data_IF_428913485428
#
_entry.id   IF_428913485428
#
_cell.length_a   1.000
_cell.length_b   1.000
_cell.length_c   1.000
_cell.angle_alpha   90.00
_cell.angle_beta   90.00
_cell.angle_gamma   90.00
#
_symmetry.space_group_name_H-M   'P 1'
#
loop_
_entity.id
_entity.type
_entity.pdbx_description
1 polymer ?
#
# COMPACT_ATOMS: atom_id res chain seq x y z
N UNK A 1 -24.55 17.60 -49.79
CA UNK A 1 -25.20 17.20 -48.88
C UNK A 1 -24.71 16.05 -48.08
N UNK A 2 -23.94 16.01 -47.60
CA UNK A 2 -23.42 15.12 -46.04
C UNK A 2 -24.09 14.69 -45.37
N UNK A 3 -24.76 13.94 -45.27
CA UNK A 3 -25.69 13.24 -44.02
C UNK A 3 -24.75 13.15 -43.01
N UNK A 4 -24.15 13.55 -41.75
CA UNK A 4 -23.46 12.95 -40.68
C UNK A 4 -24.73 12.67 -40.01
N UNK A 5 -24.43 11.30 -39.22
CA UNK A 5 -25.64 10.64 -38.26
C UNK A 5 -24.74 11.13 -36.72
N UNK A 6 -24.92 11.63 -35.83
CA UNK A 6 -24.75 11.72 -34.76
C UNK A 6 -25.44 11.06 -34.09
N UNK A 7 -25.19 10.70 -33.53
CA UNK A 7 -25.99 9.21 -32.26
C UNK A 7 -25.77 10.00 -30.92
N UNK A 8 -26.35 9.87 -29.70
CA UNK A 8 -26.01 11.19 -28.48
C UNK A 8 -25.52 9.74 -27.82
N UNK A 9 -24.01 10.57 -27.25
CA UNK A 9 -23.56 9.52 -25.91
C UNK A 9 -24.14 9.82 -24.87
N UNK A 10 -24.54 9.04 -24.71
CA UNK A 10 -25.17 8.81 -23.60
C UNK A 10 -24.40 9.08 -22.34
N UNK A 11 -24.58 9.67 -21.46
CA UNK A 11 -23.78 10.22 -20.05
C UNK A 11 -23.38 8.40 -19.22
N UNK A 12 -22.50 7.94 -19.67
CA UNK A 12 -22.40 7.14 -18.17
C UNK A 12 -20.73 7.39 -18.35
N UNK A 13 -19.55 7.68 -17.28
CA UNK A 13 -18.72 7.54 -17.52
C UNK A 13 -18.33 6.02 -17.26
N UNK A 14 -17.63 5.28 -18.56
CA UNK A 14 -17.31 4.03 -18.38
C UNK A 14 -15.83 4.17 -17.95
N UNK A 15 -16.29 3.00 -16.41
CA UNK A 15 -15.19 2.95 -16.01
C UNK A 15 -14.59 1.31 -17.79
N UNK A 16 -13.66 2.15 -18.14
CA UNK A 16 -13.29 1.55 -19.76
C UNK A 16 -11.87 0.23 -19.22
N UNK A 17 -12.62 -0.54 -18.68
CA UNK A 17 -12.01 -2.33 -18.82
C UNK A 17 -10.96 -2.43 -17.86
N UNK A 18 -11.63 -2.14 -16.05
CA UNK A 18 -10.68 -2.66 -14.93
C UNK A 18 -11.48 -4.51 -14.86
N UNK A 19 -10.78 -5.34 -15.80
CA UNK A 19 -10.92 -6.84 -15.44
C UNK A 19 -11.22 -7.16 -14.03
N UNK A 20 -12.54 -7.85 -13.72
CA UNK A 20 -12.57 -8.45 -12.03
C UNK A 20 -12.53 -9.53 -12.43
N UNK A 21 -12.18 -10.29 -11.37
CA UNK A 21 -11.94 -11.65 -11.23
C UNK A 21 -10.90 -12.54 -12.25
N UNK A 22 -9.71 -13.04 -11.57
CA UNK A 22 -9.58 -14.41 -11.33
C UNK A 22 -9.07 -15.12 -10.42
N UNK A 23 -9.64 -15.79 -9.56
CA UNK A 23 -8.93 -16.83 -8.20
C UNK A 23 -8.32 -17.77 -8.22
N UNK A 24 -7.25 -17.82 -8.49
CA UNK A 24 -6.51 -19.42 -8.51
C UNK A 24 -5.31 -19.75 -7.22
N UNK A 25 -5.40 -20.01 -6.35
CA UNK A 25 -5.20 -19.82 -5.35
C UNK A 25 -3.92 -21.34 -5.94
N UNK A 26 -2.72 -21.22 -6.43
CA UNK A 26 -1.69 -21.89 -6.44
C UNK A 26 -1.05 -22.20 -5.10
N UNK A 27 -0.94 -23.38 -5.02
CA UNK A 27 -0.17 -23.86 -3.22
C UNK A 27 0.74 -23.27 -3.42
N UNK A 28 1.14 -22.44 -2.48
CA UNK A 28 1.86 -21.58 -1.78
C UNK A 28 3.11 -22.04 -1.20
N UNK A 29 4.18 -22.36 -1.80
CA UNK A 29 5.62 -23.20 -1.20
C UNK A 29 6.71 -22.33 -1.32
N UNK A 30 7.30 -22.01 -0.34
CA UNK A 30 8.20 -20.81 -0.25
C UNK A 30 9.49 -21.83 -0.07
N UNK A 31 10.38 -21.36 -1.19
CA UNK A 31 11.65 -22.35 -0.82
C UNK A 31 12.90 -21.29 0.19
N UNK A 32 12.64 -21.54 1.42
CA UNK A 32 13.00 -21.33 2.17
C UNK A 32 14.95 -21.40 1.88
N UNK A 33 15.59 -22.26 1.44
CA UNK A 33 16.69 -22.81 1.37
C UNK A 33 17.72 -21.35 0.34
N UNK A 34 16.66 -21.13 -0.34
CA UNK A 34 17.10 -20.21 -1.73
C UNK A 34 16.71 -18.91 -1.11
N UNK A 35 15.81 -18.80 -0.32
CA UNK A 35 15.49 -17.27 -0.01
C UNK A 35 16.27 -16.61 1.44
N UNK A 36 17.26 -17.20 2.34
CA UNK A 36 17.29 -17.26 3.29
C UNK A 36 18.95 -17.76 3.58
N UNK A 37 19.84 -16.79 3.74
CA UNK A 37 21.57 -17.31 4.02
C UNK A 37 21.54 -17.83 5.48
N UNK A 38 21.44 -19.11 5.83
CA UNK A 38 22.01 -19.41 6.94
C UNK A 38 23.27 -20.06 7.15
N UNK A 39 23.81 -19.75 6.46
CA UNK A 39 25.23 -20.69 6.36
C UNK A 39 26.09 -20.38 7.54
N UNK A 40 25.89 -19.32 8.48
CA UNK A 40 26.62 -18.75 9.42
C UNK A 40 26.03 -19.52 10.75
N UNK A 41 24.81 -20.11 10.77
CA UNK A 41 24.69 -21.15 11.88
C UNK A 41 24.82 -21.95 11.90
N UNK A 42 24.81 -23.27 13.08
CA UNK A 42 25.25 -24.75 13.19
C UNK A 42 24.03 -25.25 12.67
N UNK A 43 24.19 -26.35 12.43
CA UNK A 43 23.21 -27.40 11.66
C UNK A 43 22.04 -27.64 12.60
N UNK A 44 22.13 -27.32 14.06
CA UNK A 44 20.64 -27.51 15.04
C UNK A 44 20.37 -26.04 14.92
N UNK A 45 21.00 -25.42 14.66
CA UNK A 45 20.15 -24.24 14.64
C UNK A 45 19.47 -23.45 13.61
N UNK A 46 20.30 -23.82 12.27
CA UNK A 46 19.61 -24.14 10.96
C UNK A 46 18.34 -24.46 10.79
N UNK A 47 18.30 -25.96 11.20
CA UNK A 47 17.43 -26.60 11.40
C UNK A 47 16.08 -26.25 12.37
N UNK A 48 16.12 -25.51 13.63
CA UNK A 48 15.36 -25.38 14.09
C UNK A 48 14.58 -23.59 13.63
N UNK A 49 15.78 -23.25 12.36
CA UNK A 49 15.28 -22.06 11.98
C UNK A 49 14.26 -22.41 10.93
N UNK A 50 14.93 -23.40 10.49
CA UNK A 50 13.92 -23.66 8.56
C UNK A 50 12.59 -24.54 9.22
N UNK A 51 12.85 -24.98 10.13
CA UNK A 51 11.33 -25.62 10.83
C UNK A 51 10.27 -24.70 10.93
N UNK A 52 10.81 -23.38 11.86
CA UNK A 52 9.99 -22.25 12.38
C UNK A 52 9.29 -21.33 11.25
N UNK A 53 10.19 -21.01 9.77
CA UNK A 53 9.75 -20.64 8.77
C UNK A 53 9.27 -21.34 7.80
N UNK A 54 8.83 -22.25 8.13
CA UNK A 54 8.27 -23.81 6.97
C UNK A 54 6.71 -24.02 8.24
N UNK A 55 6.90 -23.81 9.74
CA UNK A 55 5.65 -23.62 10.03
C UNK A 55 4.79 -22.49 9.80
N UNK A 56 5.32 -21.58 9.30
CA UNK A 56 4.74 -19.83 9.62
C UNK A 56 4.29 -19.73 8.00
N UNK A 57 4.67 -20.27 7.23
CA UNK A 57 5.03 -19.93 5.47
C UNK A 57 3.98 -19.15 5.06
N UNK A 58 2.49 -19.80 5.88
CA UNK A 58 1.67 -18.70 5.58
C UNK A 58 1.49 -17.49 5.82
N UNK A 59 2.48 -16.69 6.28
CA UNK A 59 2.05 -15.56 7.06
C UNK A 59 3.40 -14.40 6.07
N UNK A 60 4.12 -15.20 5.08
CA UNK A 60 4.44 -14.14 4.41
C UNK A 60 3.99 -14.01 2.98
N UNK A 61 3.70 -12.88 2.79
CA UNK A 61 3.07 -12.55 1.66
C UNK A 61 4.17 -12.45 0.35
N UNK A 62 3.84 -13.14 -0.65
CA UNK A 62 4.21 -13.59 -1.91
C UNK A 62 4.21 -12.05 -2.95
N UNK A 63 2.75 -11.71 -2.93
CA UNK A 63 2.32 -10.66 -3.85
C UNK A 63 1.83 -9.67 -3.30
N UNK A 64 0.63 -8.63 -3.75
CA UNK A 64 0.50 -7.40 -2.61
C UNK A 64 -1.23 -8.04 -2.42
N UNK A 65 -1.45 -9.13 -3.78
CA UNK A 65 -3.38 -9.70 -3.37
C UNK A 65 -2.77 -10.24 -1.98
N UNK A 66 -1.90 -10.94 -1.80
CA UNK A 66 -1.56 -11.67 -0.56
C UNK A 66 -1.64 -11.30 0.78
N UNK A 67 -2.00 -9.34 0.56
CA UNK A 67 -1.48 -8.82 1.56
C UNK A 67 -3.15 -8.69 2.53
N UNK A 68 -3.04 -9.47 3.67
CA UNK A 68 -4.15 -8.90 4.84
C UNK A 68 -4.35 -7.88 5.02
N UNK A 69 -5.44 -7.57 5.62
CA UNK A 69 -5.42 -6.04 6.16
C UNK A 69 -5.63 -5.93 7.46
N UNK A 70 -4.94 -4.57 8.89
CA UNK A 70 -5.28 -4.80 10.38
C UNK A 70 -6.05 -3.58 10.29
N UNK A 71 -7.33 -3.69 10.94
CA UNK A 71 -7.99 -2.64 11.34
C UNK A 71 -8.59 -2.39 12.70
N UNK A 72 -7.35 -2.78 13.50
CA UNK A 72 -7.44 -2.33 15.00
C UNK A 72 -7.18 -0.75 15.13
N UNK A 73 -6.53 -0.25 14.35
CA UNK A 73 -6.79 1.25 13.93
C UNK A 73 -6.74 1.81 12.79
N UNK A 74 -8.19 2.38 12.73
CA UNK A 74 -8.33 3.22 11.11
C UNK A 74 -7.43 4.10 11.02
N UNK A 75 -7.02 4.11 10.04
CA UNK A 75 -6.11 5.48 9.51
C UNK A 75 -7.71 6.97 9.20
N UNK A 76 -7.32 8.08 10.15
CA UNK A 76 -7.76 9.35 9.81
C UNK A 76 -7.37 10.53 9.18
N UNK A 77 -7.89 10.84 8.77
CA UNK A 77 -7.04 12.06 8.04
C UNK A 77 -7.88 13.52 8.78
N UNK A 78 -6.79 14.72 9.33
CA UNK A 78 -7.74 16.09 9.92
C UNK A 78 -7.20 17.22 9.37
N UNK A 79 -7.95 17.54 8.07
CA UNK A 79 -8.06 18.47 7.39
C UNK A 79 -8.09 20.15 8.11
N UNK A 80 -7.09 21.35 7.98
CA UNK A 80 -7.32 22.24 8.74
C UNK A 80 -8.91 23.05 7.85
N UNK A 81 -8.86 22.79 6.55
CA UNK A 81 -10.45 23.10 5.94
C UNK A 81 -11.01 22.01 5.21
N UNK A 82 -12.69 21.51 4.53
CA UNK A 82 -12.79 20.84 4.18
C UNK A 82 -13.17 21.40 2.35
N UNK A 83 -12.36 22.36 2.17
CA UNK A 83 -12.27 22.71 0.58
C UNK A 83 -11.48 21.79 -0.32
N UNK A 84 -12.56 21.13 -1.21
CA UNK A 84 -12.03 19.72 -1.88
C UNK A 84 -10.77 20.58 -3.17
N UNK A 85 -9.27 19.75 -3.05
CA UNK A 85 -8.45 19.68 -3.22
C UNK A 85 -8.60 18.70 -4.96
N UNK A 86 -8.71 19.62 -6.62
CA UNK A 86 -8.92 18.83 -7.41
C UNK A 86 -7.43 19.27 -8.04
N UNK A 87 -7.11 18.33 -8.54
CA UNK A 87 -5.65 18.27 -9.57
C UNK A 87 -6.16 17.44 -10.57
N UNK A 88 -5.93 17.71 -11.92
CA UNK A 88 -6.04 17.82 -13.45
C UNK A 88 -4.73 16.58 -13.13
N UNK A 89 -5.47 15.03 -13.83
CA UNK A 89 -4.80 14.00 -14.09
C UNK A 89 -3.14 13.61 -14.72
N UNK A 90 -2.19 13.93 -14.26
CA UNK A 90 -0.87 14.24 -15.41
C UNK A 90 -1.01 13.48 -16.73
N UNK A 91 -0.35 13.59 -17.66
CA UNK A 91 0.28 13.33 -19.31
C UNK A 91 0.90 12.37 -18.94
N UNK A 92 0.26 10.91 -19.03
CA UNK A 92 0.84 9.58 -19.10
C UNK A 92 0.85 9.44 -20.85
N UNK A 93 2.79 8.93 -21.42
CA UNK A 93 3.38 8.47 -22.18
C UNK A 93 2.72 7.50 -22.74
N UNK A 94 1.99 7.09 -24.14
CA UNK A 94 1.27 6.26 -25.11
C UNK A 94 1.33 4.86 -23.97
N UNK A 95 3.01 4.49 -24.32
CA UNK A 95 3.35 3.32 -24.07
C UNK A 95 3.75 2.96 -22.89
N UNK A 96 3.22 3.83 -21.83
CA UNK A 96 3.23 3.49 -19.88
C UNK A 96 1.67 3.36 -19.52
N UNK A 97 1.07 3.80 -21.03
CA UNK A 97 -0.46 3.31 -20.13
C UNK A 97 -0.86 1.83 -19.95
N UNK A 98 -0.69 0.75 -20.32
CA UNK A 98 -0.77 -0.84 -19.84
C UNK A 98 -0.40 -0.49 -18.90
N UNK A 99 0.69 -0.49 -18.36
CA UNK A 99 1.69 0.07 -17.23
C UNK A 99 0.56 0.35 -15.70
N UNK A 100 0.52 1.84 -16.32
CA UNK A 100 -0.87 2.35 -15.24
C UNK A 100 -1.68 1.58 -15.32
N UNK A 101 -2.55 1.08 -15.84
CA UNK A 101 -3.52 0.14 -16.36
C UNK A 101 -3.48 -1.14 -15.18
N UNK A 102 -2.06 -1.78 -15.54
CA UNK A 102 -2.02 -3.26 -14.84
C UNK A 102 -1.72 -2.97 -13.38
N UNK A 103 -1.04 -1.69 -13.00
CA UNK A 103 -0.74 -1.61 -11.47
C UNK A 103 -2.34 -1.05 -10.69
N UNK A 104 -2.96 -0.34 -11.21
CA UNK A 104 -4.94 0.07 -11.17
C UNK A 104 -5.35 -1.08 -10.77
N UNK A 105 -5.41 -1.85 -11.69
CA UNK A 105 -5.89 -3.48 -11.60
C UNK A 105 -5.58 -4.45 -10.30
N UNK A 106 -4.01 -3.92 -10.34
CA UNK A 106 -3.60 -4.78 -8.83
C UNK A 106 -4.57 -4.44 -7.85
N UNK A 107 -4.25 -3.31 -7.58
CA UNK A 107 -4.60 -2.41 -6.57
C UNK A 107 -5.87 -2.55 -6.01
N UNK A 108 -6.99 -2.43 -7.07
CA UNK A 108 -7.71 -3.07 -7.26
C UNK A 108 -8.76 -4.44 -6.56
N UNK A 109 -8.17 -5.20 -7.32
CA UNK A 109 -8.16 -6.64 -7.36
C UNK A 109 -7.64 -6.92 -5.66
N UNK A 110 -6.61 -6.67 -5.00
CA UNK A 110 -6.01 -6.54 -3.45
C UNK A 110 -7.11 -5.65 -2.93
N UNK A 111 -8.66 -5.14 -3.27
CA UNK A 111 -8.81 -4.10 -2.44
C UNK A 111 -8.23 -2.87 -1.71
N UNK A 112 -7.20 -2.96 -2.50
CA UNK A 112 -6.38 -1.47 -1.38
C UNK A 112 -7.32 0.30 -2.03
N UNK A 113 -7.68 -0.32 -3.51
CA UNK A 113 -8.45 1.18 -3.83
C UNK A 113 -9.52 0.32 -4.17
N UNK A 114 -11.04 1.60 -4.71
CA UNK A 114 -11.74 1.50 -5.18
C UNK A 114 -12.68 2.88 -5.77
N UNK A 115 -13.72 2.47 -7.14
CA UNK A 115 -14.07 3.37 -7.65
C UNK A 115 -14.78 4.12 -6.89
N UNK A 116 -14.21 5.80 -7.09
CA UNK A 116 -14.62 7.17 -6.46
C UNK A 116 -15.84 8.20 -7.13
N UNK A 117 -16.53 8.66 -6.29
CA UNK A 117 -16.72 9.86 -7.00
C UNK A 117 -16.96 11.49 -5.71
N UNK A 118 -15.65 11.65 -5.24
CA UNK A 118 -15.67 12.26 -3.85
C UNK A 118 -14.88 13.27 -4.81
N UNK A 119 -15.14 15.08 -4.85
CA UNK A 119 -14.45 15.97 -4.79
C UNK A 119 -13.08 15.83 -5.03
N UNK A 120 -12.54 15.12 -4.26
CA UNK A 120 -11.05 15.27 -3.90
C UNK A 120 -10.39 14.61 -4.91
N UNK A 121 -9.35 15.16 -5.30
CA UNK A 121 -8.55 14.58 -6.16
C UNK A 121 -7.25 15.07 -6.36
N UNK A 122 -6.21 14.00 -6.21
CA UNK A 122 -5.06 14.20 -6.58
C UNK A 122 -4.17 13.07 -7.84
N UNK A 123 -3.45 14.11 -8.59
CA UNK A 123 -3.13 13.24 -9.88
C UNK A 123 -1.96 11.67 -9.38
N UNK A 124 -2.46 11.09 -10.85
CA UNK A 124 -0.95 9.82 -9.93
C UNK A 124 -0.02 10.29 -11.32
N UNK A 125 1.25 9.62 -10.69
CA UNK A 125 3.12 9.31 -11.86
C UNK A 125 2.96 8.09 -11.68
N UNK A 126 3.90 8.03 -12.48
CA UNK A 126 4.61 6.25 -12.56
C UNK A 126 5.87 6.66 -12.49
N UNK A 127 7.05 6.45 -11.86
CA UNK A 127 7.84 6.42 -11.81
C UNK A 127 8.97 4.79 -11.77
N UNK A 128 9.89 4.99 -12.67
CA UNK A 128 10.94 4.00 -13.01
C UNK A 128 11.78 3.91 -11.90
N UNK A 129 11.56 2.70 -11.59
CA UNK A 129 12.54 2.07 -10.15
C UNK A 129 13.93 1.46 -10.90
N UNK A 130 14.93 1.51 -10.12
CA UNK A 130 16.28 1.09 -10.38
C UNK A 130 16.48 -0.05 -10.82
N UNK A 131 15.68 -0.97 -10.51
CA UNK A 131 15.50 -2.44 -11.51
C UNK A 131 14.89 -2.35 -12.79
N UNK A 132 14.37 -0.77 -13.31
CA UNK A 132 13.32 -1.01 -14.52
C UNK A 132 12.18 -0.87 -14.40
N UNK A 133 11.68 -1.06 -13.33
CA UNK A 133 9.88 -1.47 -13.74
C UNK A 133 9.64 0.07 -12.75
N UNK A 134 8.57 0.37 -13.22
CA UNK A 134 7.45 1.12 -12.66
C UNK A 134 6.95 1.36 -11.04
N UNK A 135 6.47 1.95 -10.52
CA UNK A 135 5.83 2.14 -9.41
C UNK A 135 4.56 3.62 -9.94
N UNK A 136 3.80 3.41 -9.28
CA UNK A 136 1.90 4.21 -9.37
C UNK A 136 2.53 4.98 -7.93
N UNK A 137 2.51 6.54 -8.02
CA UNK A 137 2.64 7.17 -7.11
C UNK A 137 1.78 7.97 -6.89
N UNK A 138 0.75 8.53 -5.80
CA UNK A 138 -0.08 9.37 -5.52
C UNK A 138 0.98 10.75 -5.23
N UNK A 139 0.20 12.01 -6.36
CA UNK A 139 1.32 12.88 -5.94
C UNK A 139 0.04 14.01 -4.48
N UNK A 140 0.28 13.53 -3.44
CA UNK A 140 -0.71 14.09 -2.37
C UNK A 140 0.08 15.18 -1.54
N UNK A 141 0.89 15.86 -2.04
CA UNK A 141 1.30 16.74 -1.59
C UNK A 141 0.49 18.34 -1.47
N UNK A 142 -0.25 18.14 -2.10
CA UNK A 142 -1.70 19.15 -1.88
C UNK A 142 -2.10 18.79 -0.63
N UNK A 143 -3.07 17.52 -0.72
CA UNK A 143 -3.64 16.82 0.38
C UNK A 143 -2.70 17.24 2.34
N UNK A 144 -1.36 16.79 2.06
CA UNK A 144 -1.01 17.02 3.13
C UNK A 144 -0.59 18.44 3.73
N UNK A 145 -0.48 19.32 2.44
CA UNK A 145 -0.54 20.47 2.81
C UNK A 145 -1.49 21.39 3.63
N UNK A 146 -2.74 20.55 3.45
CA UNK A 146 -4.12 20.41 4.24
C UNK A 146 -4.41 19.91 5.51
N UNK A 147 -3.50 19.16 5.60
CA UNK A 147 -3.64 18.02 6.80
C UNK A 147 -3.09 18.34 7.38
N UNK A 148 -3.42 18.01 8.80
CA UNK A 148 -3.08 18.78 10.21
C UNK A 148 -2.05 18.04 10.79
N UNK A 149 -0.70 18.41 10.94
CA UNK A 149 -0.02 17.34 11.30
C UNK A 149 -0.16 16.56 12.56
N UNK A 150 0.33 15.37 12.54
CA UNK A 150 0.09 14.16 13.70
C UNK A 150 1.95 14.12 14.11
N UNK A 151 2.09 14.68 15.63
CA UNK A 151 3.35 14.43 16.16
C UNK A 151 3.50 13.22 16.92
N UNK A 152 2.89 12.13 16.67
CA UNK A 152 3.42 11.05 17.26
C UNK A 152 4.33 10.78 17.29
N UNK A 153 5.07 10.29 18.50
CA UNK A 153 6.58 10.42 18.86
C UNK A 153 6.91 8.72 18.35
N UNK A 154 7.93 8.51 17.41
CA UNK A 154 8.94 7.94 16.83
C UNK A 154 9.72 7.25 17.91
N UNK A 155 9.95 5.97 17.93
CA UNK A 155 10.68 5.54 18.67
C UNK A 155 12.22 6.30 18.22
N UNK A 156 12.68 6.45 19.45
CA UNK A 156 14.60 6.96 19.60
C UNK A 156 15.06 5.54 18.96
N UNK A 157 15.67 5.89 18.26
CA UNK A 157 17.05 5.25 17.49
C UNK A 157 18.41 3.88 18.18
N UNK A 158 18.37 4.97 18.97
CA UNK A 158 19.89 4.84 20.35
C UNK A 158 18.70 3.72 21.47
N UNK A 159 17.63 4.26 21.97
CA UNK A 159 17.26 3.33 22.33
C UNK A 159 16.75 1.87 21.89
N UNK A 160 16.82 1.47 20.82
CA UNK A 160 16.47 0.63 20.17
C UNK A 160 17.38 -0.32 20.29
N UNK A 161 18.35 -0.01 20.18
CA UNK A 161 19.60 -0.63 19.76
C UNK A 161 19.96 -0.88 21.02
N UNK A 162 20.21 0.19 22.50
CA UNK A 162 20.56 -0.54 23.61
C UNK A 162 19.82 -1.58 23.94
N UNK A 163 18.44 -1.64 23.75
CA UNK A 163 17.46 -2.46 24.00
C UNK A 163 17.95 -4.20 23.60
N UNK A 164 18.60 -3.73 22.70
CA UNK A 164 19.19 -5.27 21.72
C UNK A 164 20.57 -6.01 22.54
N UNK A 165 21.20 -5.60 23.59
CA UNK A 165 22.00 -5.60 24.83
C UNK A 165 22.36 -7.16 24.76
N UNK A 166 23.17 -7.46 25.04
CA UNK A 166 23.46 -9.24 25.54
C UNK A 166 22.71 -10.04 24.74
N UNK A 167 21.58 -9.65 23.28
CA UNK A 167 21.53 -10.37 22.40
C UNK A 167 22.66 -11.29 21.20
N UNK A 168 22.37 -12.40 21.46
CA UNK A 168 23.33 -13.44 20.60
C UNK A 168 22.99 -13.84 19.01
N UNK A 169 21.63 -13.44 19.06
CA UNK A 169 21.05 -13.13 17.62
C UNK A 169 20.25 -12.97 17.39
N UNK A 170 20.64 -12.27 15.69
CA UNK A 170 19.32 -11.05 15.53
C UNK A 170 18.51 -11.96 14.22
N UNK A 171 17.09 -11.20 13.93
CA UNK A 171 16.15 -11.59 13.08
C UNK A 171 15.52 -10.15 12.88
N UNK A 172 15.87 -9.60 11.21
CA UNK A 172 15.02 -8.94 10.68
C UNK A 172 14.01 -9.12 10.37
N UNK A 173 12.77 -8.46 10.20
CA UNK A 173 11.87 -8.80 9.66
C UNK A 173 10.81 -7.84 8.94
N UNK A 174 10.81 -7.74 7.83
CA UNK A 174 10.04 -6.13 6.82
C UNK A 174 8.85 -7.02 6.62
N UNK A 175 8.20 -5.53 6.44
CA UNK A 175 6.41 -6.18 6.62
C UNK A 175 6.46 -5.53 5.05
N UNK A 176 5.99 -6.48 3.90
CA UNK A 176 5.68 -5.96 2.55
C UNK A 176 4.36 -5.36 2.52
N UNK A 177 4.94 -4.24 1.95
CA UNK A 177 4.14 -2.82 1.60
C UNK A 177 3.08 -2.87 2.74
N UNK A 178 4.21 -2.60 3.58
CA UNK A 178 3.05 -2.40 5.05
C UNK A 178 2.15 -1.15 5.43
N UNK A 179 2.02 -0.25 4.63
CA UNK A 179 1.34 0.86 4.46
C UNK A 179 -0.16 0.31 4.25
N UNK A 180 -0.34 -0.22 3.23
CA UNK A 180 -1.08 -1.08 2.70
C UNK A 180 -2.03 -1.83 3.47
N UNK A 181 -0.88 -3.08 4.52
CA UNK A 181 -1.64 -3.58 5.46
C UNK A 181 -3.00 -2.83 6.57
N UNK A 182 -2.85 -1.26 6.54
CA UNK A 182 -3.81 -0.60 7.49
C UNK A 182 -4.85 -0.11 6.96
N UNK A 183 -5.82 0.23 7.77
CA UNK A 183 -7.22 -0.18 7.43
C UNK A 183 -7.23 1.54 7.07
N UNK A 184 -8.02 2.87 6.29
CA UNK A 184 -8.65 3.88 5.88
C UNK A 184 -9.84 4.25 7.02
N UNK A 185 -10.03 5.04 7.45
CA UNK A 185 -11.19 5.02 8.39
C UNK A 185 -12.64 5.68 7.08
N UNK A 186 -13.62 5.02 6.73
CA UNK A 186 -14.35 4.57 5.77
C UNK A 186 -14.83 6.14 5.01
N UNK A 187 -14.70 7.19 6.27
CA UNK A 187 -15.41 8.93 6.27
C UNK A 187 -14.39 9.36 5.54
N UNK A 188 -13.07 9.20 5.69
CA UNK A 188 -11.79 9.68 4.89
C UNK A 188 -11.15 9.11 3.87
N UNK A 189 -11.44 7.86 3.32
CA UNK A 189 -11.35 7.88 2.02
C UNK A 189 -11.62 8.50 1.14
N UNK A 190 -12.44 9.17 0.76
CA UNK A 190 -12.72 10.00 -0.37
C UNK A 190 -12.00 11.68 -0.04
N UNK A 191 -10.97 11.51 0.76
CA UNK A 191 -9.72 12.60 0.45
C UNK A 191 -8.37 11.63 -0.21
N UNK A 192 -8.51 10.71 -0.11
CA UNK A 192 -7.38 10.07 -1.40
C UNK A 192 -7.46 9.64 -2.12
N UNK A 193 -8.04 10.08 -2.89
CA UNK A 193 -8.71 9.87 -4.57
C UNK A 193 -7.53 10.11 -5.58
N UNK A 194 -7.52 9.38 -6.14
CA UNK A 194 -6.42 9.39 -7.04
C UNK A 194 -7.22 9.17 -8.93
N UNK A 195 -6.47 10.45 -9.08
CA UNK A 195 -7.21 10.89 -10.40
C UNK A 195 -6.32 10.02 -11.81
N UNK A 196 -6.78 9.22 -12.21
CA UNK A 196 -6.03 8.91 -13.55
C UNK A 196 -6.62 9.19 -14.91
N UNK A 197 -6.19 8.51 -15.85
CA UNK A 197 -7.06 8.41 -17.62
C UNK A 197 -8.14 7.47 -17.55
N UNK A 198 -8.23 7.03 -16.40
CA UNK A 198 -9.40 5.71 -16.37
C UNK A 198 -10.06 5.71 -15.38
N UNK A 199 -10.49 6.77 -14.71
CA UNK A 199 -11.26 6.88 -13.85
C UNK A 199 -10.77 7.87 -12.48
N UNK A 200 -11.36 7.62 -11.35
CA UNK A 200 -11.05 8.76 -10.21
C UNK A 200 -11.62 6.77 -9.62
N UNK A 201 -10.22 6.74 -8.68
CA UNK A 201 -10.10 5.71 -7.81
C UNK A 201 -9.71 6.20 -5.87
N UNK A 202 -10.73 6.05 -5.05
CA UNK A 202 -9.97 6.51 -3.76
C UNK A 202 -9.48 5.11 -2.73
N UNK A 203 -8.17 5.14 -1.89
CA UNK A 203 -7.83 4.42 -0.92
C UNK A 203 -8.43 3.74 -0.04
N UNK A 204 -8.97 2.37 0.30
CA UNK A 204 -9.35 1.98 1.29
C UNK A 204 -8.42 1.36 2.21
N UNK A 205 -7.34 1.52 2.03
CA UNK A 205 -5.78 1.19 2.72
C UNK A 205 -5.05 2.58 2.74
N UNK A 206 -4.40 2.19 3.65
CA UNK A 206 -3.37 3.73 3.52
C UNK A 206 -2.49 4.08 2.51
N UNK A 207 -2.27 4.54 1.83
CA UNK A 207 -1.35 5.09 0.92
C UNK A 207 -0.63 5.71 0.77
N UNK A 208 0.77 5.25 0.27
CA UNK A 208 2.34 5.69 0.43
C UNK A 208 1.95 7.41 0.36
N UNK A 209 2.74 8.00 0.91
CA UNK A 209 2.96 9.58 0.31
C UNK A 209 1.82 10.19 1.36
N UNK A 210 1.31 9.84 2.20
CA UNK A 210 0.35 10.67 3.22
C UNK A 210 0.85 11.05 4.25
N UNK A 211 0.61 12.33 4.91
CA UNK A 211 1.84 12.93 5.65
C UNK A 211 1.92 12.66 6.97
N UNK A 212 0.48 12.10 7.68
CA UNK A 212 0.67 11.28 9.14
C UNK A 212 0.32 9.88 8.65
N UNK A 213 0.62 9.05 7.38
CA UNK A 213 0.64 7.75 7.62
C UNK A 213 1.75 7.41 7.92
N UNK A 214 2.87 7.03 8.65
CA UNK A 214 4.15 6.83 9.14
C UNK A 214 3.76 6.66 11.08
N UNK A 215 2.95 8.27 11.49
CA UNK A 215 2.22 8.35 12.98
C UNK A 215 1.19 7.31 12.88
N UNK A 216 0.23 7.03 12.19
CA UNK A 216 -0.64 5.91 12.57
C UNK A 216 -0.23 5.09 12.11
N UNK A 217 0.61 4.37 11.59
CA UNK A 217 1.18 2.80 11.42
C UNK A 217 1.89 2.75 12.32
N UNK A 218 2.79 3.73 13.13
CA UNK A 218 3.36 3.72 14.39
C UNK A 218 2.69 2.88 15.68
N UNK A 219 1.58 3.73 15.63
CA UNK A 219 0.50 3.54 16.74
C UNK A 219 0.07 2.03 16.53
N UNK A 220 -0.31 1.69 15.29
CA UNK A 220 -0.61 0.64 14.86
C UNK A 220 0.68 -0.96 15.31
N UNK A 221 1.32 -0.66 14.86
CA UNK A 221 2.73 -1.24 15.82
C UNK A 221 2.62 -1.64 16.74
N UNK A 222 3.00 -0.47 17.98
CA UNK A 222 2.47 -0.11 19.34
C UNK A 222 1.65 -0.94 19.58
N UNK A 223 0.57 -1.20 19.40
CA UNK A 223 -0.49 -1.91 20.02
C UNK A 223 -0.47 -3.63 19.00
N UNK A 224 0.31 -3.81 18.06
CA UNK A 224 0.45 -5.61 17.39
C UNK A 224 1.79 -5.96 18.19
N UNK A 225 2.38 -4.74 18.88
CA UNK A 225 3.77 -5.22 19.44
C UNK A 225 3.69 -5.18 21.00
N UNK A 226 2.36 -4.96 21.84
CA UNK A 226 1.81 -4.47 22.76
C UNK A 226 2.07 -6.33 23.87
N UNK A 227 3.00 -5.99 25.11
CA UNK A 227 3.11 -7.58 25.46
C UNK A 227 4.42 -8.25 25.09
N UNK A 228 4.87 -8.15 23.82
CA UNK A 228 6.44 -9.07 23.30
C UNK A 228 7.00 -7.91 23.89
N UNK A 229 7.41 -6.89 24.60
CA UNK A 229 8.48 -6.18 24.69
C UNK A 229 8.82 -5.92 26.84
N UNK A 230 8.28 -6.95 26.77
CA UNK A 230 8.50 -7.58 28.57
C UNK A 230 9.35 -8.54 28.54
N UNK A 231 11.38 -8.04 28.16
CA UNK A 231 12.00 -8.86 28.17
C UNK A 231 13.09 -8.57 29.29
#
# INVERSE_FOLDING_TARGET
>A
MALFKISPIHKVACIESVNNVSSENSKRQIDWATQVDLNHLEDEQRLKVMNLLSKYNSVFAQNISDLEQCDLIKHEIHLSDQVPIRQKPYRVPYHLKPEMRSQINVLLEAGIIQPSTSSFSAPVILVKKSDGSYRLVADLRKLNAKTVPDNYPLPNLTEMIDNLSGANFFSTLDLTSSFHQMVMHPDHTKYTVIATKFGLFEYKRLPFGLRNAIAGFQRLMNLVLAGLNEF
#
